data_IF_899472027682
#
_entry.id   IF_899472027682
#
_cell.length_a   1.000
_cell.length_b   1.000
_cell.length_c   1.000
_cell.angle_alpha   90.00
_cell.angle_beta   90.00
_cell.angle_gamma   90.00
#
_symmetry.space_group_name_H-M   'P 1'
#
loop_
_entity.id
_entity.type
_entity.pdbx_description
1 polymer ?
#
# COMPACT_ATOMS: atom_id res chain seq x y z
N UNK A 1 -9.55 -1.91 5.22
CA UNK A 1 -9.25 -1.23 3.54
C UNK A 1 -10.94 -1.00 2.81
N UNK A 2 -10.70 0.24 2.55
CA UNK A 2 -12.23 0.76 2.26
C UNK A 2 -12.63 0.43 0.74
N UNK A 3 -14.03 0.06 0.69
CA UNK A 3 -14.64 -0.53 -0.52
C UNK A 3 -15.25 1.16 -0.91
N UNK A 4 -15.51 1.16 -2.12
CA UNK A 4 -16.16 2.38 -2.48
C UNK A 4 -17.14 2.19 -3.79
N UNK A 5 -18.63 2.31 -3.74
CA UNK A 5 -19.26 1.61 -4.64
C UNK A 5 -18.91 0.83 -5.16
N UNK A 6 -18.85 0.06 -4.74
CA UNK A 6 -19.03 -1.60 -4.67
C UNK A 6 -17.80 -2.24 -5.64
N UNK A 7 -16.46 -0.93 -5.66
CA UNK A 7 -15.17 -1.39 -6.88
C UNK A 7 -15.37 -0.95 -8.07
N UNK A 8 -16.52 -0.08 -8.46
CA UNK A 8 -16.92 0.48 -9.88
C UNK A 8 -16.09 1.31 -10.53
N UNK A 9 -15.74 2.03 -10.15
CA UNK A 9 -14.62 3.20 -9.92
C UNK A 9 -13.05 3.27 -9.56
N UNK A 10 -13.39 2.98 -8.18
CA UNK A 10 -12.01 3.14 -7.31
C UNK A 10 -12.24 2.01 -6.62
N UNK A 11 -10.72 1.16 -7.02
CA UNK A 11 -10.23 -0.05 -5.71
C UNK A 11 -9.21 0.48 -4.78
N UNK A 12 -8.96 -0.41 -3.72
CA UNK A 12 -7.72 0.03 -2.98
C UNK A 12 -7.30 -1.13 -2.80
N UNK A 13 -6.24 -1.46 -2.91
CA UNK A 13 -5.00 -2.68 -2.37
C UNK A 13 -3.78 -2.25 -1.93
N UNK A 14 -3.62 -3.66 -0.83
CA UNK A 14 -2.52 -3.28 -0.52
C UNK A 14 -1.48 -4.40 -0.49
N UNK A 15 -0.70 -5.15 0.25
CA UNK A 15 0.34 -6.61 -0.07
C UNK A 15 -0.44 -7.48 0.08
N UNK A 16 -1.67 -7.49 0.36
CA UNK A 16 -2.70 -9.05 0.66
C UNK A 16 -3.61 -8.74 -0.88
N UNK A 17 -3.43 -8.22 -1.21
CA UNK A 17 -4.33 -7.58 -2.69
C UNK A 17 -5.74 -6.31 -2.24
N UNK A 18 -6.71 -6.78 -3.06
CA UNK A 18 -7.98 -5.61 -2.60
C UNK A 18 -8.78 -6.30 -2.03
N UNK A 19 -9.61 -5.84 -0.67
CA UNK A 19 -10.43 -6.40 0.02
C UNK A 19 -11.87 -6.67 -0.42
N UNK A 20 -12.27 -7.93 -0.02
CA UNK A 20 -13.87 -8.19 -0.14
C UNK A 20 -14.56 -7.45 -0.61
N UNK A 21 -15.61 -7.43 -1.40
CA UNK A 21 -16.55 -6.61 -1.73
C UNK A 21 -16.70 -5.55 -3.24
N UNK A 22 -15.57 -5.48 -3.47
CA UNK A 22 -15.61 -5.47 -4.68
C UNK A 22 -15.98 -5.76 -6.17
N UNK A 23 -17.68 -5.95 -5.80
CA UNK A 23 -18.17 -7.10 -6.53
C UNK A 23 -18.78 -7.05 -7.98
N UNK A 24 -18.76 -5.27 -8.29
CA UNK A 24 -18.99 -4.59 -9.19
C UNK A 24 -18.02 -4.78 -10.31
N UNK A 25 -18.82 -4.86 -11.62
CA UNK A 25 -17.73 -5.29 -12.81
C UNK A 25 -16.93 -3.36 -13.12
N UNK A 26 -15.65 -3.35 -13.05
CA UNK A 26 -15.08 -1.97 -13.88
C UNK A 26 -15.94 -1.23 -14.91
N UNK A 27 -16.13 -0.10 -14.35
CA UNK A 27 -16.63 1.34 -15.43
C UNK A 27 -15.63 1.01 -16.43
N UNK A 28 -16.15 2.63 -17.40
CA UNK A 28 -15.27 3.34 -18.11
C UNK A 28 -14.07 3.95 -17.43
N UNK A 29 -14.21 3.77 -16.52
CA UNK A 29 -12.58 4.13 -15.74
C UNK A 29 -12.23 4.00 -14.60
N UNK A 30 -10.94 3.60 -14.30
CA UNK A 30 -10.39 2.49 -13.48
C UNK A 30 -9.63 3.43 -12.34
N UNK A 31 -9.35 3.28 -11.15
CA UNK A 31 -8.78 3.69 -10.21
C UNK A 31 -8.32 2.78 -8.99
N UNK A 32 -7.31 2.57 -9.10
CA UNK A 32 -6.60 1.51 -8.10
C UNK A 32 -5.71 2.32 -7.32
N UNK A 33 -5.74 2.31 -5.99
CA UNK A 33 -4.82 3.19 -4.90
C UNK A 33 -3.88 1.78 -4.08
N UNK A 34 -3.04 1.62 -4.52
CA UNK A 34 -2.17 0.69 -3.67
C UNK A 34 -1.47 1.68 -2.13
N UNK A 35 -1.68 0.90 -1.09
CA UNK A 35 -1.53 1.96 0.01
C UNK A 35 -1.13 0.88 0.96
N UNK A 36 0.01 0.62 1.76
CA UNK A 36 0.53 -0.07 3.37
C UNK A 36 -0.14 0.70 4.25
N UNK A 37 -0.62 0.25 5.45
CA UNK A 37 -1.07 0.82 6.49
C UNK A 37 0.00 1.39 7.55
N UNK A 38 0.98 0.38 7.14
CA UNK A 38 2.74 1.08 8.13
C UNK A 38 3.08 2.16 7.37
N UNK A 39 2.72 2.96 6.55
CA UNK A 39 3.60 4.03 4.97
C UNK A 39 3.06 5.08 6.55
N UNK A 40 3.65 5.60 7.04
CA UNK A 40 4.21 6.86 7.44
C UNK A 40 3.93 7.66 7.12
N UNK A 41 4.75 8.18 5.72
CA UNK A 41 4.62 8.60 4.80
C UNK A 41 3.24 9.19 4.12
N UNK A 42 1.98 8.48 3.55
CA UNK A 42 1.28 8.32 3.17
C UNK A 42 0.26 8.76 3.75
N UNK A 43 0.09 8.63 5.11
CA UNK A 43 -0.59 8.60 6.56
C UNK A 43 -0.14 9.72 7.72
N UNK A 44 0.68 10.71 7.04
CA UNK A 44 0.56 11.59 8.42
C UNK A 44 -0.55 12.41 8.06
N UNK A 45 -0.99 13.25 9.13
CA UNK A 45 -1.56 14.05 8.98
C UNK A 45 -1.73 14.81 10.47
N UNK A 46 -1.02 16.23 10.43
CA UNK A 46 -1.02 16.95 11.52
C UNK A 46 -2.37 17.04 12.44
N UNK A 47 -3.56 16.72 11.94
CA UNK A 47 -4.39 16.50 13.18
C UNK A 47 -4.32 15.34 14.43
N UNK A 48 -3.86 14.27 13.73
CA UNK A 48 -3.35 13.53 15.08
C UNK A 48 -2.47 14.04 16.17
N UNK A 49 -2.39 15.28 16.32
CA UNK A 49 -1.79 15.98 17.35
C UNK A 49 -3.44 16.30 18.75
N UNK A 50 -4.32 15.97 17.75
CA UNK A 50 -5.50 16.21 18.42
C UNK A 50 -6.78 15.04 18.18
N UNK A 51 -6.52 14.52 17.20
CA UNK A 51 -7.72 13.43 17.00
C UNK A 51 -7.04 12.38 16.48
N UNK A 52 -7.55 10.76 17.04
CA UNK A 52 -7.04 9.68 16.39
C UNK A 52 -7.55 9.56 14.94
N UNK A 53 -6.55 8.84 14.27
CA UNK A 53 -6.78 8.21 12.83
C UNK A 53 -7.42 7.34 12.91
N UNK A 54 -7.90 6.99 11.72
CA UNK A 54 -9.21 6.01 11.52
C UNK A 54 -7.99 4.36 11.64
N UNK A 55 -7.19 4.77 10.51
CA UNK A 55 -6.29 3.57 10.16
C UNK A 55 -5.70 3.13 12.04
N UNK A 56 -5.31 4.07 12.42
CA UNK A 56 -5.17 3.23 14.24
C UNK A 56 -6.03 2.58 14.93
N UNK A 57 -7.34 2.42 14.78
CA UNK A 57 -8.44 1.72 15.36
C UNK A 57 -8.46 0.41 14.41
N UNK A 58 -9.25 -0.23 15.55
CA UNK A 58 -9.78 -1.63 14.87
C UNK A 58 -10.85 -1.97 13.69
N UNK A 59 -10.38 -2.73 13.12
CA UNK A 59 -9.67 -3.32 12.39
C UNK A 59 -8.31 -2.90 12.13
N UNK A 60 -7.35 -2.83 11.95
CA UNK A 60 -6.16 -2.40 11.78
C UNK A 60 -5.73 -3.04 10.34
N UNK A 61 -4.50 -1.88 9.68
CA UNK A 61 -3.86 -2.84 8.71
C UNK A 61 -3.12 -4.27 8.88
N UNK A 62 -2.87 -5.28 7.90
CA UNK A 62 -2.09 -6.77 8.44
C UNK A 62 -0.73 -6.05 8.66
N UNK A 63 -0.25 -4.74 8.89
CA UNK A 63 1.52 -4.14 9.08
C UNK A 63 1.21 -3.32 9.51
N UNK A 64 0.12 -2.83 10.71
CA UNK A 64 0.50 -1.94 11.47
C UNK A 64 0.34 -2.79 12.80
N UNK A 65 1.28 -2.33 13.81
CA UNK A 65 1.17 -3.33 15.20
C UNK A 65 0.26 -2.99 15.97
N UNK A 66 -0.60 -3.95 16.70
CA UNK A 66 -1.71 -3.78 17.76
C UNK A 66 -0.91 -2.91 19.00
N UNK A 67 0.31 -2.99 19.35
CA UNK A 67 0.62 -2.39 20.47
C UNK A 67 0.93 -0.13 19.94
N UNK A 68 0.55 -0.19 18.91
CA UNK A 68 0.25 1.17 18.28
C UNK A 68 -0.65 1.74 19.30
N UNK A 69 -0.77 3.07 19.73
CA UNK A 69 -1.69 3.50 20.58
C UNK A 69 -1.92 4.76 20.20
N UNK A 70 -3.00 5.13 19.75
CA UNK A 70 -3.31 7.25 19.99
C UNK A 70 -2.65 7.94 21.29
N UNK A 71 -1.77 8.79 21.59
CA UNK A 71 -1.26 9.66 22.53
C UNK A 71 -1.70 11.06 21.76
N UNK A 72 -2.49 11.59 22.49
CA UNK A 72 -2.55 13.04 21.45
C UNK A 72 -1.26 13.88 22.05
N UNK A 73 -0.45 14.94 20.90
CA UNK A 73 0.13 15.29 20.22
C UNK A 73 1.34 14.27 20.35
N UNK A 74 1.55 13.04 21.12
CA UNK A 74 2.64 12.13 21.29
C UNK A 74 2.70 11.11 20.14
N UNK A 75 1.57 10.88 19.28
CA UNK A 75 1.36 9.82 18.51
C UNK A 75 1.80 10.74 16.89
N UNK A 76 1.08 11.91 17.01
CA UNK A 76 1.75 12.64 15.58
C UNK A 76 3.12 13.37 15.70
N UNK A 77 4.23 13.00 16.36
CA UNK A 77 5.97 13.22 16.73
C UNK A 77 6.17 12.16 16.45
N UNK A 78 5.83 10.72 17.07
CA UNK A 78 6.34 9.19 17.34
C UNK A 78 6.23 9.33 15.37
N UNK A 79 5.13 9.65 14.67
CA UNK A 79 4.69 9.13 12.91
C UNK A 79 5.92 10.50 12.34
N UNK A 80 6.29 11.48 13.00
CA UNK A 80 6.87 12.82 12.13
C UNK A 80 8.24 12.41 12.09
N UNK A 81 8.80 11.22 13.40
CA UNK A 81 9.87 11.29 13.26
C UNK A 81 10.10 10.38 13.08
N UNK A 82 9.56 9.00 12.54
CA UNK A 82 9.52 7.50 11.68
C UNK A 82 9.18 8.16 10.19
N UNK A 83 8.88 9.41 9.67
CA UNK A 83 8.94 9.51 8.06
C UNK A 83 10.18 9.18 7.39
N UNK A 84 11.31 10.00 8.05
CA UNK A 84 13.18 9.78 7.49
C UNK A 84 13.26 8.24 7.48
N UNK A 85 12.78 7.47 8.27
CA UNK A 85 12.97 5.89 8.46
C UNK A 85 11.88 4.95 7.33
N UNK A 86 11.17 5.78 6.53
CA UNK A 86 10.18 5.18 6.30
C UNK A 86 10.31 4.50 4.76
N UNK A 87 11.76 4.61 4.47
CA UNK A 87 12.07 4.21 3.12
C UNK A 87 13.30 2.85 3.36
N UNK A 88 13.28 2.95 4.95
CA UNK A 88 14.64 1.92 5.43
C UNK A 88 13.96 0.61 6.16
N UNK A 89 12.93 0.08 6.06
CA UNK A 89 12.33 -0.86 6.51
C UNK A 89 12.28 -2.10 4.79
N UNK A 90 11.57 -3.23 5.69
CA UNK A 90 11.85 -4.68 4.31
C UNK A 90 10.85 -4.31 3.35
N UNK A 91 11.35 -4.73 2.35
CA UNK A 91 10.37 -4.28 1.01
C UNK A 91 9.13 -4.92 1.43
N UNK A 92 7.60 -4.15 0.74
CA UNK A 92 6.16 -4.06 1.01
C UNK A 92 6.04 -3.71 2.41
N UNK A 93 6.91 -3.27 3.16
CA UNK A 93 6.56 -2.57 4.33
C UNK A 93 6.50 -0.57 4.16
N UNK A 94 5.77 0.03 5.28
CA UNK A 94 6.36 1.31 5.02
C UNK A 94 6.23 2.20 3.56
N UNK A 95 7.23 3.03 3.29
CA UNK A 95 7.45 3.26 2.15
C UNK A 95 7.75 2.56 1.19
N UNK A 96 8.22 1.58 1.13
CA UNK A 96 8.84 0.36 0.38
C UNK A 96 7.95 -0.27 -0.42
N UNK A 97 7.27 -0.02 -1.53
CA UNK A 97 6.53 -0.96 -2.26
C UNK A 97 6.96 -1.74 -3.12
N UNK A 98 6.53 -2.68 -2.92
CA UNK A 98 7.04 -3.98 -3.29
C UNK A 98 6.97 -4.10 -5.13
N UNK A 99 7.65 -4.18 -5.78
CA UNK A 99 7.04 -4.44 -7.61
C UNK A 99 6.21 -5.56 -7.62
N UNK A 100 6.03 -6.36 -7.31
CA UNK A 100 4.44 -7.61 -7.06
C UNK A 100 3.55 -7.11 -6.78
N UNK A 101 3.90 -5.96 -6.27
CA UNK A 101 2.24 -5.52 -5.56
C UNK A 101 2.13 -4.53 -6.20
N UNK A 102 3.06 -3.78 -7.12
CA UNK A 102 2.72 -3.03 -8.35
C UNK A 102 2.28 -3.59 -9.55
N UNK A 103 2.64 -4.87 -9.62
CA UNK A 103 2.30 -5.53 -10.68
C UNK A 103 0.73 -6.41 -10.62
N UNK A 104 0.39 -6.63 -9.23
CA UNK A 104 -0.94 -6.92 -8.92
C UNK A 104 -1.78 -5.61 -8.97
N UNK A 105 -1.60 -4.45 -9.00
CA UNK A 105 -2.35 -3.33 -9.12
C UNK A 105 -2.68 -2.73 -10.84
N UNK A 106 -1.70 -2.85 -11.55
CA UNK A 106 -1.27 -2.93 -12.94
C UNK A 106 -2.64 -3.76 -13.70
N UNK A 107 -2.21 -5.24 -13.08
CA UNK A 107 -3.12 -6.21 -13.46
C UNK A 107 -5.05 -5.85 -12.91
N UNK A 108 -4.85 -5.09 -12.09
CA UNK A 108 -6.45 -4.90 -11.44
C UNK A 108 -6.85 -3.94 -12.08
N UNK A 109 -6.29 -2.44 -12.56
CA UNK A 109 -6.72 -1.76 -13.42
C UNK A 109 -6.69 -1.79 -14.94
N UNK A 110 -5.84 -2.57 -15.51
CA UNK A 110 -5.77 -2.85 -16.95
C UNK A 110 -7.12 -3.59 -17.25
N UNK A 111 -7.43 -4.89 -16.10
CA UNK A 111 -8.20 -5.60 -16.67
C UNK A 111 -7.54 -6.74 -17.80
N UNK A 112 -6.14 -7.13 -18.16
CA UNK A 112 -5.55 -7.90 -19.00
C UNK A 112 -5.97 -9.13 -18.91
N UNK A 113 -5.84 -9.54 -20.14
CA UNK A 113 -6.43 -10.91 -19.98
C UNK A 113 -5.92 -12.17 -20.80
N UNK A 114 -5.51 -13.10 -20.65
CA UNK A 114 -4.38 -14.28 -21.67
C UNK A 114 -2.54 -13.45 -21.00
N UNK A 115 -2.42 -13.54 -20.02
CA UNK A 115 -1.41 -13.86 -19.10
C UNK A 115 -1.69 -15.08 -18.62
N UNK A 116 -0.70 -16.04 -18.27
CA UNK A 116 -0.90 -17.24 -17.59
C UNK A 116 -0.21 -16.95 -15.93
N UNK A 117 -0.87 -17.91 -15.30
CA UNK A 117 -0.62 -17.59 -14.11
C UNK A 117 1.13 -17.74 -14.04
N UNK A 118 1.92 -18.73 -14.27
CA UNK A 118 3.07 -19.11 -14.45
C UNK A 118 3.72 -17.66 -15.28
N UNK A 119 3.42 -17.39 -16.31
CA UNK A 119 4.24 -16.04 -16.59
C UNK A 119 3.83 -14.52 -15.68
N UNK A 120 3.00 -14.89 -14.41
CA UNK A 120 3.03 -13.57 -13.84
C UNK A 120 4.13 -13.81 -12.67
N UNK A 121 4.04 -14.87 -12.55
CA UNK A 121 4.63 -15.59 -11.33
C UNK A 121 6.19 -15.22 -11.80
N UNK A 122 6.54 -15.33 -12.98
CA UNK A 122 8.03 -15.40 -13.87
C UNK A 122 8.23 -13.67 -13.38
N UNK A 123 7.42 -12.59 -14.20
CA UNK A 123 7.37 -11.60 -13.94
C UNK A 123 7.75 -10.97 -13.24
N UNK A 124 7.02 -11.12 -11.39
CA UNK A 124 6.90 -11.09 -10.06
C UNK A 124 8.53 -10.96 -9.80
N UNK A 125 8.98 -12.28 -10.19
CA UNK A 125 10.40 -12.82 -9.85
C UNK A 125 11.22 -12.01 -10.75
N UNK A 126 11.12 -11.50 -12.02
CA UNK A 126 12.52 -10.41 -12.52
C UNK A 126 12.09 -9.31 -11.80
N UNK A 127 10.75 -8.89 -11.53
CA UNK A 127 10.92 -7.66 -11.13
C UNK A 127 11.69 -7.30 -9.81
N UNK A 128 11.21 -8.47 -8.98
CA UNK A 128 11.91 -8.52 -7.64
C UNK A 128 13.46 -8.82 -7.58
N UNK A 129 14.01 -9.54 -8.45
CA UNK A 129 15.55 -9.80 -9.06
C UNK A 129 16.09 -8.52 -9.25
N UNK A 130 15.09 -7.76 -10.21
CA UNK A 130 15.86 -6.34 -10.62
C UNK A 130 15.92 -5.22 -9.31
N UNK A 131 15.33 -5.28 -8.49
CA UNK A 131 14.48 -4.05 -7.49
C UNK A 131 16.03 -4.58 -6.23
N UNK A 132 16.42 -5.91 -6.24
CA UNK A 132 17.45 -6.20 -5.38
C UNK A 132 18.83 -5.72 -6.04
N UNK A 133 18.71 -5.62 -7.10
CA UNK A 133 20.13 -5.24 -7.76
C UNK A 133 20.20 -3.63 -7.11
N UNK A 134 20.70 -3.16 -6.89
CA UNK A 134 20.91 -1.64 -6.59
C UNK A 134 20.57 -0.66 -7.43
N UNK A 135 20.57 -0.88 -9.12
CA UNK A 135 19.99 -0.25 -10.23
C UNK A 135 18.56 0.27 -9.81
N UNK A 136 17.95 0.30 -8.94
CA UNK A 136 16.90 0.58 -7.91
C UNK A 136 16.90 1.88 -7.35
N UNK A 137 17.46 1.63 -6.36
CA UNK A 137 17.71 2.24 -5.64
C UNK A 137 17.86 4.34 -6.14
N UNK A 138 18.89 4.42 -6.92
CA UNK A 138 19.15 5.31 -7.82
C UNK A 138 17.87 6.06 -8.18
N UNK A 139 16.84 5.84 -8.28
CA UNK A 139 15.86 5.73 -9.03
C UNK A 139 14.52 6.05 -8.23
N UNK A 140 14.48 5.79 -6.89
CA UNK A 140 13.36 5.53 -5.91
C UNK A 140 13.24 7.18 -5.46
N UNK A 141 12.66 8.41 -6.17
CA UNK A 141 12.61 9.72 -6.23
C UNK A 141 12.77 10.19 -4.30
N UNK A 142 13.64 10.82 -3.90
CA UNK A 142 13.41 11.46 -2.66
C UNK A 142 13.98 13.07 -3.53
#
# INVERSE_FOLDING_TARGET
MPVFQDGRFVRFMNQNGAPEGNTTQWGNTRFVYLQYASDAITFFDKSLAYREADWMRSPRGPDVSPMLGWYPIVSMLQILIDMPLADTVPMGYGHVYAPDHYLNAWLEVTGVEGWSAEQIEALKKHLNNRAQRKDGYEHRGG
#
